data_IF_314678544026
#
_entry.id   IF_314678544026
#
_cell.length_a   1.000
_cell.length_b   1.000
_cell.length_c   1.000
_cell.angle_alpha   90.00
_cell.angle_beta   90.00
_cell.angle_gamma   90.00
#
_symmetry.space_group_name_H-M   'P 1'
#
loop_
_entity.id
_entity.type
_entity.pdbx_description
1 polymer ?
#
# COMPACT_ATOMS: atom_id res chain seq x y z
N UNK A 1 -23.44 10.48 -7.23
CA UNK A 1 -22.95 9.64 -6.38
C UNK A 1 -21.95 9.86 -4.98
N UNK A 2 -21.33 8.95 -4.18
CA UNK A 2 -20.77 10.10 -2.99
C UNK A 2 -19.30 8.81 -2.85
N UNK A 3 -18.22 9.87 -2.51
CA UNK A 3 -16.74 9.34 -2.25
C UNK A 3 -16.97 9.18 -0.92
N UNK A 4 -15.93 8.01 -0.04
CA UNK A 4 -15.89 8.60 0.88
C UNK A 4 -14.12 9.01 0.69
N UNK A 5 -13.68 9.83 1.27
CA UNK A 5 -12.60 10.55 1.04
C UNK A 5 -11.73 10.47 2.32
N UNK A 6 -10.61 10.28 2.61
CA UNK A 6 -9.43 10.78 3.45
C UNK A 6 -8.90 12.09 3.09
N UNK A 7 -9.13 12.80 4.36
CA UNK A 7 -8.50 13.94 3.93
C UNK A 7 -7.23 14.42 4.73
N UNK A 8 -6.29 14.75 4.10
CA UNK A 8 -4.66 14.92 4.43
C UNK A 8 -4.78 16.15 5.55
N UNK A 9 -5.18 15.79 6.23
CA UNK A 9 -4.73 17.15 7.30
C UNK A 9 -4.86 15.87 9.03
N UNK A 10 -5.17 16.55 9.88
CA UNK A 10 -5.04 15.98 11.48
C UNK A 10 -6.46 15.44 10.86
N UNK A 11 -6.56 14.26 11.48
CA UNK A 11 -7.92 13.18 11.87
C UNK A 11 -8.33 12.87 12.97
N UNK A 12 -9.21 12.87 13.88
CA UNK A 12 -9.34 12.13 15.02
C UNK A 12 -8.99 10.98 14.88
N UNK A 13 -8.31 9.96 16.05
CA UNK A 13 -8.57 8.73 15.78
C UNK A 13 -9.86 7.63 15.45
N UNK A 14 -10.93 8.22 15.63
CA UNK A 14 -12.45 7.30 15.42
C UNK A 14 -12.71 7.92 13.67
N UNK A 15 -11.84 8.76 13.47
CA UNK A 15 -12.59 9.14 11.78
C UNK A 15 -11.68 8.84 10.72
N UNK A 16 -11.71 7.44 9.72
CA UNK A 16 -11.13 7.02 9.10
C UNK A 16 -11.37 7.95 7.65
N UNK A 17 -12.24 8.62 7.32
CA UNK A 17 -12.40 9.41 6.28
C UNK A 17 -13.98 10.44 5.98
N UNK A 18 -14.49 11.15 5.44
CA UNK A 18 -15.27 11.99 5.28
C UNK A 18 -16.09 11.55 3.77
N UNK A 19 -17.99 11.77 3.53
CA UNK A 19 -18.28 11.76 2.71
C UNK A 19 -18.41 13.08 2.15
N UNK A 20 -18.27 13.07 0.84
CA UNK A 20 -18.32 14.09 0.08
C UNK A 20 -19.25 13.40 -1.00
N UNK A 21 -19.80 14.77 -2.16
CA UNK A 21 -20.84 14.31 -3.47
C UNK A 21 -19.79 14.22 -4.29
N UNK A 22 -19.95 13.45 -5.45
CA UNK A 22 -19.02 13.69 -6.68
C UNK A 22 -19.97 14.32 -7.80
N UNK A 23 -19.87 15.73 -7.80
CA UNK A 23 -20.47 16.19 -9.35
C UNK A 23 -20.42 15.91 -10.26
N UNK A 24 -21.59 15.39 -11.10
CA UNK A 24 -21.92 14.83 -12.59
C UNK A 24 -20.69 15.51 -13.42
N UNK A 25 -19.96 16.49 -13.49
CA UNK A 25 -19.07 16.79 -14.09
C UNK A 25 -17.68 16.23 -13.60
N UNK A 26 -17.08 15.61 -12.64
CA UNK A 26 -16.36 15.15 -12.47
C UNK A 26 -16.04 13.75 -12.36
N UNK A 27 -15.36 12.68 -13.16
CA UNK A 27 -15.10 11.58 -13.57
C UNK A 27 -14.39 11.20 -12.46
N UNK A 28 -14.72 10.94 -11.40
CA UNK A 28 -13.57 10.65 -9.80
C UNK A 28 -13.80 8.75 -9.81
N UNK A 29 -12.40 8.65 -9.77
CA UNK A 29 -11.78 7.15 -9.37
C UNK A 29 -11.13 7.13 -8.20
N UNK A 30 -11.81 5.57 -7.43
CA UNK A 30 -10.84 5.12 -6.59
C UNK A 30 -9.59 5.60 -6.51
N UNK A 31 -8.71 5.76 -5.34
CA UNK A 31 -7.14 6.09 -5.45
C UNK A 31 -6.58 7.67 -6.20
N UNK A 32 -7.68 8.07 -6.23
CA UNK A 32 -7.49 9.91 -6.98
C UNK A 32 -6.78 10.59 -6.04
N UNK A 33 -6.40 11.59 -6.37
CA UNK A 33 -6.03 12.64 -5.48
C UNK A 33 -7.08 14.02 -5.55
N UNK A 34 -7.81 14.57 -4.78
CA UNK A 34 -9.14 15.45 -4.71
C UNK A 34 -8.59 16.91 -3.90
N UNK A 35 -8.97 18.23 -4.23
CA UNK A 35 -9.58 19.32 -3.38
C UNK A 35 -10.63 18.77 -2.90
N UNK A 36 -10.82 19.20 -1.72
CA UNK A 36 -12.01 18.98 -0.47
C UNK A 36 -12.75 19.68 0.38
N UNK A 37 -13.18 20.12 0.18
CA UNK A 37 -13.84 21.15 1.34
C UNK A 37 -13.62 21.37 2.73
N UNK A 38 -12.93 21.77 3.64
CA UNK A 38 -12.64 21.30 5.08
C UNK A 38 -12.56 22.62 5.96
N UNK A 39 -13.37 22.59 6.72
CA UNK A 39 -13.91 24.24 7.49
C UNK A 39 -13.87 25.21 6.53
N UNK A 40 -12.90 25.67 6.95
CA UNK A 40 -12.31 27.35 5.94
C UNK A 40 -11.41 27.13 4.85
N UNK A 41 -10.95 25.62 4.85
CA UNK A 41 -9.71 25.03 4.00
C UNK A 41 -10.35 24.26 2.99
N UNK A 42 -9.24 24.15 2.09
CA UNK A 42 -9.64 23.40 0.84
C UNK A 42 -8.23 22.17 0.44
N UNK A 43 -8.05 21.56 2.00
CA UNK A 43 -6.82 20.46 1.81
C UNK A 43 -7.14 19.14 0.52
N UNK A 44 -5.91 18.73 0.30
CA UNK A 44 -5.84 17.78 -0.14
C UNK A 44 -6.32 16.37 0.28
N UNK A 45 -7.49 15.37 -0.53
CA UNK A 45 -7.93 14.21 -0.25
C UNK A 45 -7.85 13.23 -1.21
N UNK A 46 -7.76 11.82 -0.52
CA UNK A 46 -8.22 10.69 -1.46
C UNK A 46 -9.28 9.60 -0.97
N UNK A 47 -9.61 9.23 -2.65
CA UNK A 47 -10.74 8.65 -2.89
C UNK A 47 -10.78 7.13 -2.53
N UNK A 48 -11.10 6.52 -0.81
CA UNK A 48 -11.35 5.72 -0.74
C UNK A 48 -12.25 4.24 -1.57
N UNK A 49 -13.25 5.26 -1.68
CA UNK A 49 -14.54 3.87 -2.20
C UNK A 49 -15.51 5.08 -2.64
N UNK A 50 -15.68 4.52 -3.79
CA UNK A 50 -17.40 5.23 -4.54
C UNK A 50 -18.46 4.34 -4.29
N UNK A 51 -19.55 5.73 -3.82
CA UNK A 51 -21.06 4.51 -3.53
C UNK A 51 -21.86 5.36 -4.07
N UNK A 52 -23.29 4.80 -4.86
CA UNK A 52 -24.37 5.25 -5.92
C UNK A 52 -25.25 5.74 -4.68
N UNK A 53 -25.53 5.27 -3.25
CA UNK A 53 -26.32 5.64 -2.13
C UNK A 53 -25.90 6.70 -1.33
N UNK A 54 -26.93 7.70 -0.68
CA UNK A 54 -26.56 8.33 0.26
C UNK A 54 -26.48 8.11 1.89
N UNK A 55 -25.16 8.29 2.19
CA UNK A 55 -25.22 7.46 3.52
C UNK A 55 -26.07 8.32 4.44
N UNK A 56 -26.55 7.43 5.28
CA UNK A 56 -28.18 7.55 6.18
C UNK A 56 -29.52 7.02 5.32
N UNK A 57 -29.40 6.85 4.52
CA UNK A 57 -30.62 6.42 3.15
C UNK A 57 -31.05 5.08 3.65
N UNK A 58 -31.79 4.55 4.86
CA UNK A 58 -31.52 2.96 4.95
C UNK A 58 -32.87 2.24 4.26
N UNK A 59 -32.04 1.03 3.29
CA UNK A 59 -33.14 0.30 2.87
C UNK A 59 -33.44 -0.64 4.75
N UNK A 60 -34.42 -0.26 4.82
CA UNK A 60 -34.97 -0.72 6.09
C UNK A 60 -36.06 0.41 6.80
N UNK A 61 -37.37 0.69 6.38
CA UNK A 61 -39.16 0.67 7.26
C UNK A 61 -38.56 -0.71 8.34
N UNK A 62 -37.28 -0.09 9.22
CA UNK A 62 -37.33 -1.63 10.66
C UNK A 62 -38.22 -0.10 11.39
N UNK A 63 -39.33 0.26 11.67
CA UNK A 63 -39.98 0.47 12.63
C UNK A 63 -39.48 -0.21 13.91
N UNK A 64 -38.70 0.57 14.31
CA UNK A 64 -38.16 0.27 16.17
C UNK A 64 -39.16 1.33 16.84
N UNK A 65 -40.39 0.87 16.70
CA UNK A 65 -41.53 1.03 17.78
C UNK A 65 -40.56 0.71 19.12
N UNK A 66 -39.62 1.90 19.56
CA UNK A 66 -39.60 1.85 21.09
C UNK A 66 -40.82 2.82 21.86
N UNK A 67 -42.26 2.27 22.17
CA UNK A 67 -42.86 2.74 22.99
C UNK A 67 -41.64 2.91 24.04
N UNK A 68 -41.66 4.02 24.59
CA UNK A 68 -41.62 4.25 25.51
C UNK A 68 -41.59 5.90 25.93
N UNK A 69 -42.88 6.31 26.81
CA UNK A 69 -43.17 7.96 26.63
C UNK A 69 -42.61 8.70 27.46
N UNK A 70 -42.90 9.83 26.68
CA UNK A 70 -42.60 11.27 27.25
C UNK A 70 -41.13 12.15 27.45
N UNK A 71 -41.69 13.22 25.94
CA UNK A 71 -42.03 14.48 26.23
C UNK A 71 -42.50 15.49 25.18
N UNK A 72 -43.31 15.90 25.33
CA UNK A 72 -44.10 16.84 23.89
C UNK A 72 -43.22 17.93 23.53
N UNK A 73 -42.23 18.83 23.92
CA UNK A 73 -41.63 19.89 23.67
C UNK A 73 -40.78 19.70 23.03
N UNK A 74 -39.64 19.21 21.87
CA UNK A 74 -38.21 19.14 21.72
C UNK A 74 -38.16 18.82 20.27
N UNK A 75 -37.78 19.80 19.78
CA UNK A 75 -37.39 19.79 18.18
C UNK A 75 -37.07 18.18 17.81
N UNK A 76 -37.77 17.61 16.73
CA UNK A 76 -36.94 16.61 16.13
C UNK A 76 -37.21 17.54 14.45
N UNK A 77 -35.85 18.28 14.11
CA UNK A 77 -35.42 18.57 12.96
C UNK A 77 -34.71 17.47 13.12
N UNK A 78 -35.25 16.43 11.88
CA UNK A 78 -34.43 15.47 10.91
C UNK A 78 -33.27 16.64 9.62
N UNK A 79 -32.39 17.36 10.74
CA UNK A 79 -31.53 17.85 9.91
C UNK A 79 -30.90 17.57 8.83
N UNK A 80 -31.68 17.22 7.76
CA UNK A 80 -30.86 16.33 6.37
C UNK A 80 -29.19 17.16 6.26
N UNK A 81 -28.22 16.30 6.78
CA UNK A 81 -27.08 16.44 6.39
C UNK A 81 -26.45 16.76 5.60
N UNK A 82 -26.01 17.98 5.27
CA UNK A 82 -25.85 18.59 3.88
C UNK A 82 -24.42 18.48 3.96
N UNK A 83 -24.43 17.41 2.70
CA UNK A 83 -23.19 16.88 2.01
C UNK A 83 -22.59 17.94 1.11
N UNK A 84 -21.05 17.96 1.36
CA UNK A 84 -20.64 19.12 0.36
C UNK A 84 -19.80 18.21 -0.79
N UNK A 85 -19.98 19.00 -1.91
CA UNK A 85 -19.16 18.47 -3.01
C UNK A 85 -17.60 18.50 -3.06
N UNK A 86 -16.97 17.32 -3.60
CA UNK A 86 -15.04 17.76 -4.04
C UNK A 86 -15.51 18.94 -4.84
N UNK A 87 -14.26 19.66 -4.43
CA UNK A 87 -14.15 20.74 -5.40
C UNK A 87 -13.24 20.21 -6.56
N UNK A 88 -12.50 19.86 -6.89
CA UNK A 88 -11.99 19.23 -7.66
C UNK A 88 -10.96 18.35 -7.80
N UNK A 89 -10.39 17.33 -9.02
CA UNK A 89 -9.71 16.23 -9.09
C UNK A 89 -8.29 17.38 -9.51
N UNK A 90 -7.00 16.82 -8.82
CA UNK A 90 -5.70 17.54 -8.85
C UNK A 90 -4.98 16.72 -9.47
N UNK A 91 -5.39 15.08 -9.98
CA UNK A 91 -4.69 14.30 -10.99
C UNK A 91 -5.31 13.35 -11.29
N UNK A 92 -5.43 13.82 -13.20
CA UNK A 92 -6.34 13.32 -13.96
C UNK A 92 -6.30 11.05 -13.47
N UNK A 93 -4.91 10.88 -13.17
CA UNK A 93 -5.17 9.18 -12.79
C UNK A 93 -5.04 9.27 -11.23
N UNK A 94 -5.36 7.76 -10.78
CA UNK A 94 -5.30 7.34 -9.23
C UNK A 94 -3.71 7.20 -9.41
N UNK A 95 -3.34 7.88 -8.07
CA UNK A 95 -2.12 7.40 -7.64
C UNK A 95 -1.98 6.58 -6.48
N UNK A 96 -3.03 5.78 -6.14
CA UNK A 96 -2.99 4.32 -5.50
C UNK A 96 -3.12 3.87 -6.29
N UNK A 97 -2.73 2.57 -6.27
CA UNK A 97 -2.93 1.51 -7.12
C UNK A 97 -3.79 0.23 -6.21
N UNK A 98 -4.79 -0.47 -6.49
CA UNK A 98 -6.09 -1.07 -6.03
C UNK A 98 -5.54 -1.89 -4.35
N UNK A 99 -4.26 -2.74 -4.85
CA UNK A 99 -3.83 -3.41 -3.77
C UNK A 99 -3.54 -2.10 -2.27
N UNK A 100 -2.82 -1.03 -2.82
CA UNK A 100 -2.53 -0.36 -1.95
C UNK A 100 -3.69 0.69 -1.39
N UNK A 101 -4.96 0.36 -1.80
CA UNK A 101 -5.94 1.07 -1.45
C UNK A 101 -6.58 0.15 -0.25
N UNK A 102 -6.64 -1.19 -0.51
CA UNK A 102 -6.87 -2.61 0.46
C UNK A 102 -5.80 -2.49 1.97
N UNK A 103 -4.64 -2.11 1.35
CA UNK A 103 -3.58 -2.33 2.29
C UNK A 103 -3.81 -0.69 3.36
N UNK A 104 -3.92 0.15 2.89
CA UNK A 104 -4.37 1.09 3.59
C UNK A 104 -5.25 0.73 4.88
N UNK A 105 -6.31 0.18 4.07
CA UNK A 105 -7.81 -0.10 5.10
C UNK A 105 -7.73 -1.41 6.24
N UNK A 106 -6.28 -2.26 5.58
CA UNK A 106 -6.09 -3.70 6.82
C UNK A 106 -4.85 -2.70 7.69
N UNK A 107 -3.97 -1.75 6.82
CA UNK A 107 -2.88 -1.30 8.02
C UNK A 107 -3.98 -0.10 8.78
N UNK A 108 -4.71 0.15 8.89
CA UNK A 108 -5.80 1.30 9.80
C UNK A 108 -6.27 0.31 10.57
N UNK A 109 -6.69 -0.71 10.38
CA UNK A 109 -7.34 -1.90 11.30
C UNK A 109 -6.29 -2.35 12.37
N UNK A 110 -5.45 -2.92 11.66
CA UNK A 110 -4.71 -3.72 12.05
C UNK A 110 -3.71 -2.92 13.00
N UNK A 111 -3.02 -1.86 12.76
CA UNK A 111 -2.26 -1.10 13.74
C UNK A 111 -2.88 0.07 14.80
N UNK A 112 -4.37 -0.28 14.58
CA UNK A 112 -5.55 0.47 14.71
C UNK A 112 -4.79 2.31 15.04
N UNK A 113 -4.85 2.61 13.83
CA UNK A 113 -3.77 4.22 13.41
C UNK A 113 -4.83 4.93 12.39
N UNK A 114 -4.93 5.84 12.74
CA UNK A 114 -5.74 7.05 11.63
C UNK A 114 -5.14 6.77 10.25
N UNK A 115 -6.49 6.63 9.69
CA UNK A 115 -6.10 6.52 7.75
C UNK A 115 -5.29 7.64 7.26
N UNK A 116 -5.60 8.47 8.17
CA UNK A 116 -4.43 10.04 7.15
C UNK A 116 -3.12 9.39 7.55
N UNK A 117 -2.51 8.89 9.13
CA UNK A 117 -1.64 8.67 9.24
C UNK A 117 -0.79 7.43 8.11
N UNK A 118 -1.35 6.28 7.92
CA UNK A 118 -1.48 5.20 7.04
C UNK A 118 -1.30 5.96 5.53
N UNK A 119 -2.23 7.04 4.98
CA UNK A 119 -1.88 7.48 3.90
C UNK A 119 -0.38 8.49 3.57
N UNK A 120 -0.12 9.14 4.51
CA UNK A 120 1.19 9.75 5.12
C UNK A 120 2.12 8.83 4.81
N UNK A 121 2.49 7.64 5.14
CA UNK A 121 3.51 6.71 5.44
C UNK A 121 3.70 5.87 4.03
N UNK A 122 2.30 5.71 2.65
CA UNK A 122 2.53 5.41 1.78
C UNK A 122 3.17 6.26 0.58
N UNK A 123 2.44 7.81 0.88
CA UNK A 123 2.41 8.84 -0.16
C UNK A 123 3.63 9.52 0.00
N UNK A 124 4.38 9.55 -0.62
CA UNK A 124 5.95 10.60 -0.68
C UNK A 124 5.36 11.80 -0.52
N UNK A 125 5.62 12.97 0.02
CA UNK A 125 5.37 14.14 0.00
C UNK A 125 4.80 14.66 -1.69
N UNK A 126 3.83 15.44 -1.87
CA UNK A 126 4.03 15.85 -3.25
C UNK A 126 4.34 17.37 -3.11
N UNK A 127 5.05 17.58 -4.29
CA UNK A 127 4.87 18.79 -5.00
C UNK A 127 3.87 19.59 -4.82
N UNK A 128 4.36 21.05 -5.02
CA UNK A 128 2.69 21.96 -4.52
C UNK A 128 2.02 21.89 -5.76
N UNK A 129 0.90 22.15 -5.62
CA UNK A 129 -0.67 22.30 -6.71
C UNK A 129 0.11 22.57 -7.96
N UNK A 130 0.60 23.34 -7.90
CA UNK A 130 1.52 24.53 -9.02
C UNK A 130 2.50 23.72 -9.98
N UNK A 131 3.48 23.07 -9.21
CA UNK A 131 4.23 22.45 -9.17
C UNK A 131 3.75 20.94 -10.26
N UNK A 132 2.42 20.17 -9.26
CA UNK A 132 1.56 19.12 -10.62
C UNK A 132 0.97 19.38 -11.26
N UNK A 133 0.42 20.53 -11.46
CA UNK A 133 -0.38 20.52 -12.97
C UNK A 133 0.58 21.04 -14.37
N UNK A 134 1.53 21.75 -13.87
CA UNK A 134 2.66 22.03 -14.91
C UNK A 134 3.73 21.02 -15.19
N UNK A 135 3.52 19.80 -14.51
CA UNK A 135 4.54 18.82 -14.79
C UNK A 135 3.69 17.90 -15.89
N UNK A 136 4.55 17.53 -16.77
CA UNK A 136 4.01 16.44 -17.92
C UNK A 136 3.94 15.51 -17.27
N UNK A 137 2.58 15.18 -16.66
CA UNK A 137 2.36 13.64 -16.10
C UNK A 137 1.21 12.99 -17.45
N UNK A 138 0.83 13.87 -18.41
CA UNK A 138 0.31 13.58 -19.10
C UNK A 138 0.78 12.34 -20.54
N UNK A 139 2.22 12.09 -20.59
CA UNK A 139 2.50 11.38 -21.37
C UNK A 139 3.46 10.34 -21.13
N UNK A 140 3.39 9.84 -19.74
CA UNK A 140 4.39 9.27 -19.30
C UNK A 140 3.85 7.72 -18.40
N UNK A 141 2.12 7.86 -18.20
CA UNK A 141 1.44 6.77 -18.10
C UNK A 141 1.08 5.91 -19.78
N UNK A 142 1.54 5.34 -19.74
CA UNK A 142 0.89 4.96 -21.12
C UNK A 142 -0.11 3.28 -20.49
N UNK A 143 -1.16 4.15 -20.44
CA UNK A 143 -2.53 3.57 -19.81
C UNK A 143 -3.22 3.58 -20.94
N UNK A 144 -2.89 1.90 -21.90
CA UNK A 144 -3.25 2.03 -23.29
C UNK A 144 -5.04 2.23 -23.45
N UNK A 145 -5.53 3.37 -24.27
CA UNK A 145 -6.90 3.39 -23.88
C UNK A 145 -7.84 2.21 -24.96
N UNK A 146 -7.21 1.43 -25.40
CA UNK A 146 -8.05 0.38 -26.31
C UNK A 146 -7.93 -0.98 -25.98
N UNK A 147 -8.67 -0.91 -24.27
CA UNK A 147 -9.13 -2.33 -24.16
C UNK A 147 -10.32 -2.19 -23.10
N UNK A 148 -11.57 -1.76 -24.32
CA UNK A 148 -12.39 -2.22 -23.99
C UNK A 148 -13.21 -3.48 -24.33
N UNK A 149 -12.83 -4.24 -23.65
CA UNK A 149 -13.20 -6.06 -23.54
C UNK A 149 -14.44 -5.79 -22.25
N UNK A 150 -15.54 -6.49 -23.14
CA UNK A 150 -16.47 -6.15 -22.32
C UNK A 150 -16.63 -7.54 -20.98
N UNK A 151 -16.61 -6.68 -19.76
CA UNK A 151 -16.09 -7.25 -18.55
C UNK A 151 -16.38 -6.74 -17.41
N UNK A 152 -17.94 -6.86 -16.75
CA UNK A 152 -18.21 -5.98 -15.36
C UNK A 152 -17.32 -5.75 -14.50
N UNK A 153 -16.05 -5.81 -14.66
CA UNK A 153 -15.12 -5.29 -13.93
C UNK A 153 -14.14 -4.32 -14.41
N UNK A 154 -14.00 -3.63 -14.98
CA UNK A 154 -12.98 -2.83 -16.09
C UNK A 154 -11.50 -2.63 -15.58
N UNK A 155 -10.60 -3.13 -15.36
CA UNK A 155 -9.12 -3.09 -14.83
C UNK A 155 -8.54 -2.02 -15.80
N UNK A 156 -8.49 -0.94 -15.21
CA UNK A 156 -7.97 0.36 -15.81
C UNK A 156 -6.67 0.52 -16.47
N UNK A 157 -6.09 -0.61 -16.18
CA UNK A 157 -4.96 -0.86 -16.04
C UNK A 157 -4.08 -1.61 -17.88
N UNK A 158 -3.84 -1.05 -18.36
CA UNK A 158 -2.76 -1.79 -19.67
C UNK A 158 -1.51 -2.82 -19.19
N UNK A 159 -1.59 -4.08 -19.26
CA UNK A 159 -0.74 -5.21 -19.03
C UNK A 159 0.46 -4.49 -19.20
N UNK A 160 1.14 -3.98 -17.51
CA UNK A 160 2.58 -3.98 -17.51
C UNK A 160 3.78 -4.83 -17.89
N UNK A 161 4.15 -4.62 -19.06
CA UNK A 161 4.81 -6.13 -19.48
C UNK A 161 6.34 -6.17 -18.47
N UNK A 162 6.69 -4.97 -17.67
CA UNK A 162 7.68 -5.17 -16.80
C UNK A 162 7.50 -5.63 -15.48
N UNK A 163 8.31 -6.82 -14.99
CA UNK A 163 8.12 -7.43 -13.76
C UNK A 163 8.77 -6.77 -12.70
N UNK A 164 8.25 -6.04 -11.10
CA UNK A 164 8.64 -5.21 -10.45
C UNK A 164 9.49 -6.47 -9.52
N UNK A 165 10.55 -6.22 -8.86
CA UNK A 165 11.01 -6.59 -8.25
C UNK A 165 11.63 -5.63 -6.62
N UNK A 166 10.50 -5.57 -5.53
CA UNK A 166 11.23 -4.83 -4.28
C UNK A 166 12.56 -5.36 -4.00
N UNK A 167 13.74 -4.92 -3.49
CA UNK A 167 14.82 -5.37 -2.68
C UNK A 167 14.63 -4.58 -1.78
N UNK A 168 14.71 -5.07 0.07
CA UNK A 168 14.92 -4.18 1.27
C UNK A 168 15.78 -4.78 1.66
N UNK A 169 16.68 -3.77 2.20
CA UNK A 169 17.97 -3.67 2.66
C UNK A 169 17.90 -3.09 4.29
N UNK A 170 18.28 -3.15 5.15
CA UNK A 170 18.00 -2.66 6.82
C UNK A 170 18.52 -1.09 6.85
N UNK A 171 19.77 -1.12 6.27
CA UNK A 171 20.73 0.26 6.16
C UNK A 171 20.83 0.49 4.22
N UNK A 172 21.02 1.60 4.26
CA UNK A 172 21.09 2.05 2.86
C UNK A 172 22.72 1.83 2.26
N UNK A 173 23.42 1.86 3.37
CA UNK A 173 24.97 1.74 3.41
C UNK A 173 25.13 -0.22 2.52
N UNK A 174 24.09 -0.53 2.25
CA UNK A 174 24.18 -2.05 2.22
C UNK A 174 23.74 -2.27 0.21
N UNK A 175 23.00 -1.10 -0.03
CA UNK A 175 22.59 -0.82 -1.20
C UNK A 175 23.86 -1.20 -1.83
N UNK A 176 25.07 -0.74 -2.06
CA UNK A 176 26.36 -0.90 -3.18
C UNK A 176 26.58 -2.71 -3.22
N UNK A 177 26.67 -2.97 -1.79
CA UNK A 177 26.86 -4.67 -2.02
C UNK A 177 26.02 -5.27 -2.25
N UNK A 178 24.61 -4.82 -2.02
CA UNK A 178 23.26 -5.51 -2.46
C UNK A 178 23.03 -5.33 -3.82
N UNK A 179 23.58 -4.55 -4.60
CA UNK A 179 23.29 -3.82 -6.12
C UNK A 179 24.20 -4.99 -7.20
N UNK A 180 25.90 -5.51 -6.07
CA UNK A 180 26.64 -6.20 -6.48
C UNK A 180 26.48 -7.48 -6.76
N UNK A 181 25.19 -7.98 -6.05
CA UNK A 181 25.00 -9.14 -6.17
C UNK A 181 23.88 -9.59 -7.11
N UNK A 182 23.45 -8.77 -7.66
CA UNK A 182 21.78 -8.39 -8.78
C UNK A 182 22.76 -8.00 -10.20
N UNK A 183 23.40 -8.65 -11.37
CA UNK A 183 23.82 -7.29 -12.28
C UNK A 183 22.91 -7.42 -13.04
N UNK A 184 21.96 -8.72 -12.62
CA UNK A 184 20.85 -8.42 -13.75
C UNK A 184 19.72 -6.86 -13.80
N UNK A 185 20.25 -6.17 -12.76
CA UNK A 185 19.24 -5.12 -12.39
C UNK A 185 19.76 -3.90 -13.11
N UNK A 186 19.84 -3.83 -13.88
CA UNK A 186 19.78 -2.75 -14.82
C UNK A 186 19.06 -1.47 -15.08
N UNK A 187 17.80 -1.78 -14.93
CA UNK A 187 16.95 -0.63 -14.56
C UNK A 187 16.21 -0.58 -13.46
N UNK A 188 16.75 -0.12 -12.39
CA UNK A 188 16.72 0.31 -10.99
C UNK A 188 16.34 1.36 -10.60
N UNK A 189 15.71 1.65 -9.12
CA UNK A 189 15.42 2.83 -8.68
C UNK A 189 15.65 2.45 -7.79
N UNK A 190 16.72 3.32 -6.78
CA UNK A 190 17.30 3.69 -5.06
C UNK A 190 15.55 4.45 -4.60
N UNK A 191 15.31 3.70 -3.47
CA UNK A 191 14.00 4.39 -2.43
C UNK A 191 14.27 4.29 -1.21
N UNK A 192 14.69 5.81 -0.68
CA UNK A 192 15.21 5.45 0.86
C UNK A 192 14.84 7.02 1.25
N UNK A 193 15.25 6.88 2.74
CA UNK A 193 14.98 8.27 3.40
C UNK A 193 15.50 9.27 3.48
N UNK A 194 17.48 9.42 2.68
CA UNK A 194 18.50 10.17 2.43
C UNK A 194 17.65 11.12 0.87
N UNK A 195 16.67 10.28 0.35
CA UNK A 195 16.26 10.88 -1.29
C UNK A 195 16.20 12.18 -0.91
N UNK A 196 16.41 13.84 -1.62
CA UNK A 196 15.89 14.90 -1.27
C UNK A 196 14.02 14.31 -1.78
N UNK A 197 12.89 15.54 -1.29
CA UNK A 197 11.51 15.23 -1.65
C UNK A 197 11.46 15.21 -3.37
N UNK A 198 12.00 15.84 -4.46
CA UNK A 198 11.85 15.75 -5.66
C UNK A 198 12.60 14.71 -6.38
N UNK A 199 13.67 13.86 -5.88
CA UNK A 199 14.23 12.28 -6.25
C UNK A 199 13.58 11.45 -5.82
N UNK A 200 12.48 11.69 -4.47
CA UNK A 200 12.28 10.22 -3.98
C UNK A 200 10.82 10.62 -4.54
N UNK A 201 9.81 11.74 -4.92
CA UNK A 201 9.15 12.09 -6.10
C UNK A 201 8.98 11.12 -7.60
N UNK A 202 10.32 11.61 -8.17
CA UNK A 202 10.44 10.96 -9.59
C UNK A 202 10.94 9.93 -9.16
N UNK A 203 11.25 9.16 -8.50
CA UNK A 203 11.53 7.63 -8.43
C UNK A 203 10.04 7.22 -7.52
N UNK A 204 9.38 7.41 -7.37
CA UNK A 204 8.13 7.10 -7.16
C UNK A 204 7.38 7.06 -7.98
N UNK A 205 7.29 8.25 -9.02
CA UNK A 205 6.54 8.30 -10.52
C UNK A 205 7.41 7.50 -11.33
N UNK A 206 8.50 6.85 -11.45
CA UNK A 206 9.15 6.05 -12.49
C UNK A 206 8.51 4.65 -11.86
N UNK A 207 8.57 4.47 -10.52
CA UNK A 207 7.67 2.95 -10.12
C UNK A 207 6.36 2.86 -10.41
N UNK A 208 6.03 3.97 -10.21
CA UNK A 208 4.15 4.25 -10.39
C UNK A 208 3.62 3.71 -12.06
N UNK A 209 4.91 4.09 -13.33
CA UNK A 209 4.42 4.17 -14.70
C UNK A 209 4.98 2.51 -14.80
N UNK A 210 5.61 1.59 -13.78
CA UNK A 210 6.19 0.49 -14.32
C UNK A 210 7.34 0.64 -14.98
N UNK A 211 7.83 2.10 -14.98
CA UNK A 211 8.79 2.17 -15.43
C UNK A 211 10.52 1.39 -15.23
N UNK A 212 10.57 0.54 -14.24
CA UNK A 212 11.68 -0.20 -13.85
C UNK A 212 11.01 -1.30 -13.47
N UNK A 213 12.10 -2.12 -13.14
CA UNK A 213 12.45 -3.43 -13.26
C UNK A 213 12.76 -3.73 -11.46
N UNK A 214 13.68 -3.11 -10.94
CA UNK A 214 14.11 -3.40 -9.41
C UNK A 214 14.25 -1.93 -8.74
N UNK A 215 13.24 -2.53 -7.47
CA UNK A 215 13.66 -1.36 -6.58
C UNK A 215 14.38 -1.30 -5.38
N UNK A 216 15.39 -0.82 -4.85
CA UNK A 216 16.46 -1.02 -3.95
C UNK A 216 16.08 -0.32 -2.84
N UNK A 217 15.96 -0.73 -1.75
CA UNK A 217 15.62 0.66 -0.54
C UNK A 217 15.59 0.24 0.51
N UNK A 218 15.21 1.40 1.66
CA UNK A 218 15.22 0.90 3.28
C UNK A 218 13.58 0.20 3.69
N UNK A 219 13.64 1.05 4.86
CA UNK A 219 11.75 0.46 5.18
C UNK A 219 10.60 0.48 4.56
N UNK A 220 11.03 2.22 3.91
CA UNK A 220 10.28 3.12 3.69
C UNK A 220 9.65 2.68 1.96
N UNK A 221 10.44 2.15 1.28
CA UNK A 221 10.19 1.09 0.29
C UNK A 221 9.38 0.07 -0.03
N UNK A 222 9.38 -0.43 0.99
CA UNK A 222 7.95 -1.53 0.99
C UNK A 222 6.85 -0.98 0.62
N UNK A 223 6.07 0.68 0.62
CA UNK A 223 5.50 1.19 0.05
C UNK A 223 5.20 1.73 -1.11
N UNK A 224 6.16 1.65 -1.93
CA UNK A 224 6.70 2.00 -3.41
C UNK A 224 5.01 1.14 -4.40
N UNK A 225 4.60 2.26 -4.85
CA UNK A 225 3.46 1.76 -5.97
C UNK A 225 4.15 1.01 -6.84
N UNK A 226 3.87 -0.46 -7.02
CA UNK A 226 4.58 -1.40 -7.79
C UNK A 226 3.01 -1.93 -8.57
N UNK A 227 3.02 -1.35 -9.65
CA UNK A 227 1.60 -1.67 -10.50
C UNK A 227 2.13 -3.32 -10.86
N UNK A 228 3.25 -4.15 -11.14
CA UNK A 228 3.47 -5.51 -11.12
C UNK A 228 4.89 -6.16 -10.49
N UNK A 229 4.20 -5.83 -9.08
CA UNK A 229 5.09 -6.54 -8.10
C UNK A 229 5.13 -8.21 -8.54
N UNK A 230 6.33 -9.12 -8.60
CA UNK A 230 6.38 -10.50 -8.71
C UNK A 230 6.85 -11.04 -7.62
N UNK A 231 7.78 -10.30 -7.15
CA UNK A 231 8.62 -10.80 -5.91
C UNK A 231 9.16 -9.69 -4.93
N UNK A 232 9.29 -9.69 -3.48
CA UNK A 232 10.05 -8.83 -2.53
C UNK A 232 11.36 -10.07 -1.47
N UNK A 233 12.12 -9.30 -1.88
CA UNK A 233 13.17 -9.48 -1.13
C UNK A 233 13.70 -9.30 -0.12
N UNK A 234 13.57 -9.43 1.00
CA UNK A 234 13.97 -8.87 2.45
C UNK A 234 15.79 -9.22 2.87
N UNK A 235 16.56 -8.39 3.32
CA UNK A 235 17.77 -8.71 3.41
C UNK A 235 17.63 -8.57 4.98
N UNK A 236 18.11 -9.65 5.90
CA UNK A 236 18.36 -9.03 7.87
C UNK A 236 17.24 -9.12 8.31
N UNK A 237 16.04 -9.94 8.17
CA UNK A 237 14.63 -8.86 8.60
C UNK A 237 14.85 -8.54 10.04
N UNK A 238 15.91 -9.49 10.64
CA UNK A 238 15.79 -9.56 12.23
C UNK A 238 15.85 -8.15 12.71
N UNK A 239 16.52 -6.97 11.60
CA UNK A 239 17.09 -6.36 12.02
C UNK A 239 15.88 -5.21 12.45
N UNK A 240 16.26 -4.34 13.43
CA UNK A 240 15.50 -3.22 14.04
C UNK A 240 15.12 -1.97 12.80
N UNK A 241 15.84 -1.84 12.48
CA UNK A 241 15.57 -0.68 11.15
C UNK A 241 14.03 -0.99 10.36
N UNK A 242 13.85 -2.22 10.42
CA UNK A 242 12.56 -2.54 9.64
C UNK A 242 11.67 -2.35 10.63
N UNK A 243 11.14 -1.59 11.97
CA UNK A 243 10.35 -1.09 12.85
C UNK A 243 10.03 0.31 12.44
N UNK A 244 9.27 1.29 12.16
CA UNK A 244 9.00 2.16 12.34
C UNK A 244 7.95 2.85 13.55
N UNK A 245 9.17 3.94 14.47
CA UNK A 245 8.93 4.42 15.80
C UNK A 245 7.81 5.43 15.50
N UNK A 246 6.98 5.61 14.38
CA UNK A 246 6.17 6.64 14.38
C UNK A 246 4.89 6.15 13.70
N UNK A 247 3.60 6.99 14.30
CA UNK A 247 2.14 5.95 13.58
C UNK A 247 2.05 5.90 11.97
N UNK A 248 1.87 4.69 11.50
CA UNK A 248 1.18 3.18 11.97
C UNK A 248 2.07 2.27 13.33
N UNK A 249 3.69 2.86 13.12
CA UNK A 249 3.97 2.31 14.25
C UNK A 249 4.21 0.47 13.24
N UNK A 250 4.72 0.57 12.07
CA UNK A 250 4.28 -0.86 11.55
C UNK A 250 5.69 -1.44 11.49
N UNK A 251 5.48 -2.88 11.46
CA UNK A 251 6.41 -3.37 10.61
C UNK A 251 7.02 -4.05 9.67
N UNK A 252 7.77 -4.05 8.85
CA UNK A 252 8.02 -3.74 7.17
C UNK A 252 7.89 -5.51 7.13
N UNK A 253 8.45 -6.55 7.19
CA UNK A 253 7.89 -7.89 7.19
C UNK A 253 6.62 -8.35 7.75
N UNK A 254 5.44 -7.67 8.29
CA UNK A 254 4.34 -7.70 8.16
C UNK A 254 3.63 -6.86 7.10
N UNK A 255 3.99 -6.26 6.94
CA UNK A 255 3.43 -4.97 5.62
C UNK A 255 3.67 -5.85 4.67
N UNK A 256 5.29 -6.12 4.74
CA UNK A 256 5.25 -6.97 2.99
C UNK A 256 4.73 -8.12 3.23
N UNK A 257 4.05 -8.93 4.22
CA UNK A 257 2.86 -10.37 4.00
C UNK A 257 1.99 -9.65 3.43
N UNK A 258 1.09 -8.56 3.66
CA UNK A 258 0.01 -8.10 3.42
C UNK A 258 0.11 -8.01 2.02
N UNK A 259 1.37 -6.86 1.86
CA UNK A 259 1.29 -6.91 0.03
C UNK A 259 1.14 -8.17 -0.45
N UNK A 260 2.27 -9.01 0.03
CA UNK A 260 2.30 -10.28 -0.78
C UNK A 260 0.91 -11.38 -1.52
N UNK A 261 -0.11 -11.21 -0.09
CA UNK A 261 -1.78 -11.29 -0.16
C UNK A 261 -2.22 -10.99 -1.39
N UNK A 262 -2.22 -9.20 -1.16
CA UNK A 262 -2.72 -8.59 -2.18
C UNK A 262 -2.20 -8.78 -3.48
N UNK A 263 -0.97 -9.03 -3.70
CA UNK A 263 -0.40 -8.88 -5.13
C UNK A 263 -0.17 -9.88 -5.50
N UNK A 264 -0.51 -11.52 -4.76
CA UNK A 264 0.21 -12.66 -5.20
C UNK A 264 2.06 -12.50 -5.39
N UNK A 265 2.43 -11.82 -4.87
CA UNK A 265 3.82 -12.28 -5.17
C UNK A 265 4.48 -12.42 -4.34
N UNK A 266 5.49 -13.09 -4.54
CA UNK A 266 6.53 -14.11 -3.44
C UNK A 266 7.27 -13.18 -2.88
N UNK A 267 7.62 -13.67 -1.55
CA UNK A 267 8.69 -13.32 -0.48
C UNK A 267 9.99 -13.90 -0.55
N UNK A 268 10.98 -13.78 -0.49
CA UNK A 268 12.20 -13.80 -0.03
C UNK A 268 12.97 -13.50 1.05
N UNK A 269 13.46 -14.26 2.06
CA UNK A 269 14.09 -14.28 2.90
C UNK A 269 15.42 -14.41 2.96
N UNK A 270 16.29 -13.49 3.12
CA UNK A 270 18.20 -13.12 3.22
C UNK A 270 18.59 -13.00 4.31
N UNK A 271 18.41 -14.06 5.06
CA UNK A 271 19.43 -13.28 6.51
C UNK A 271 20.37 -14.96 7.39
N UNK A 272 21.10 -14.71 7.93
CA UNK A 272 21.75 -15.54 8.91
C UNK A 272 21.37 -16.06 10.12
N UNK A 273 20.68 -14.99 10.67
CA UNK A 273 20.04 -15.04 11.90
C UNK A 273 18.41 -15.00 11.90
N UNK A 274 17.64 -15.64 11.69
CA UNK A 274 16.18 -15.17 11.81
C UNK A 274 15.25 -15.27 12.39
N UNK A 275 14.59 -14.34 12.35
CA UNK A 275 13.42 -14.33 13.46
C UNK A 275 13.11 -15.44 14.34
N UNK A 276 12.46 -15.61 15.05
CA UNK A 276 12.47 -17.19 16.33
C UNK A 276 10.76 -17.33 15.14
N UNK A 277 9.98 -16.36 15.11
CA UNK A 277 8.84 -16.59 14.07
C UNK A 277 8.90 -16.85 12.70
N UNK A 278 9.90 -16.15 11.98
CA UNK A 278 10.43 -16.60 10.93
C UNK A 278 11.28 -18.00 10.72
N UNK A 279 11.90 -18.09 11.71
CA UNK A 279 12.27 -19.53 11.80
C UNK A 279 11.33 -20.71 12.26
N UNK A 280 10.20 -20.60 13.21
CA UNK A 280 9.10 -21.08 13.19
C UNK A 280 7.94 -21.89 12.02
N UNK A 281 8.15 -20.87 11.35
CA UNK A 281 7.16 -20.56 9.77
C UNK A 281 7.88 -21.70 9.03
N UNK A 282 9.41 -21.45 8.71
CA UNK A 282 10.11 -22.34 8.15
C UNK A 282 10.27 -23.89 8.50
N UNK A 283 9.92 -24.04 9.68
CA UNK A 283 10.25 -25.59 10.15
C UNK A 283 8.85 -26.15 10.18
N UNK A 284 7.78 -25.28 10.41
CA UNK A 284 6.05 -26.01 10.11
C UNK A 284 5.71 -25.47 8.57
N UNK A 285 6.59 -26.18 7.74
CA UNK A 285 5.64 -25.90 6.31
C UNK A 285 4.63 -26.27 5.99
N UNK A 286 3.79 -26.76 6.47
CA UNK A 286 1.87 -27.15 6.27
C UNK A 286 1.19 -26.13 6.53
N UNK A 287 1.36 -24.80 6.78
CA UNK A 287 0.97 -23.61 7.29
C UNK A 287 0.55 -22.62 5.84
N UNK A 288 -0.01 -21.96 5.64
CA UNK A 288 -0.60 -21.62 4.31
C UNK A 288 0.19 -20.12 4.05
N UNK A 289 0.89 -19.53 5.29
CA UNK A 289 1.80 -18.46 5.64
C UNK A 289 3.08 -19.02 5.36
N UNK A 290 3.62 -20.10 5.39
CA UNK A 290 4.88 -20.90 5.04
C UNK A 290 5.17 -20.89 4.15
N UNK A 291 4.20 -21.35 3.11
CA UNK A 291 4.07 -21.39 1.70
C UNK A 291 4.64 -19.98 0.70
N UNK A 292 4.84 -18.92 1.20
CA UNK A 292 4.82 -18.05 0.38
C UNK A 292 6.13 -17.09 0.82
N UNK A 293 7.17 -17.38 1.96
CA UNK A 293 7.76 -17.68 2.55
C UNK A 293 9.51 -18.34 1.78
N UNK A 294 10.40 -17.64 1.24
CA UNK A 294 11.53 -18.69 0.60
C UNK A 294 12.54 -17.84 1.55
N UNK A 295 13.04 -18.57 2.44
CA UNK A 295 14.44 -18.11 3.17
C UNK A 295 15.92 -18.75 2.50
N UNK A 296 16.87 -17.91 2.12
CA UNK A 296 18.41 -18.60 1.88
C UNK A 296 19.10 -17.18 3.28
N UNK A 297 20.47 -18.49 3.46
CA UNK A 297 21.51 -18.04 4.45
C UNK A 297 22.55 -17.54 3.38
N UNK A 298 23.24 -16.54 3.83
CA UNK A 298 24.72 -16.25 3.00
C UNK A 298 25.48 -16.84 3.54
N UNK A 299 26.24 -18.00 3.05
CA UNK A 299 27.90 -18.31 3.23
C UNK A 299 28.85 -17.18 2.94
N UNK A 300 29.72 -17.47 4.32
CA UNK A 300 30.78 -16.18 4.00
C UNK A 300 31.84 -16.96 3.02
N UNK A 301 31.87 -17.79 2.16
CA UNK A 301 32.58 -18.04 0.76
C UNK A 301 32.21 -18.83 0.07
N UNK A 302 32.02 -17.50 -1.27
CA UNK A 302 31.52 -17.64 -2.24
C UNK A 302 30.34 -17.59 -2.94
N UNK A 303 30.24 -16.22 -4.22
CA UNK A 303 29.10 -16.22 -5.08
C UNK A 303 27.87 -17.33 -4.91
N UNK A 304 26.87 -16.62 -4.58
CA UNK A 304 25.58 -17.07 -3.94
C UNK A 304 24.95 -18.34 -4.43
N UNK A 305 25.52 -19.23 -3.70
CA UNK A 305 25.06 -20.56 -4.31
C UNK A 305 23.83 -20.62 -3.73
N UNK A 306 22.46 -20.88 -4.23
CA UNK A 306 21.25 -21.06 -3.68
C UNK A 306 21.16 -22.05 -2.57
N UNK A 307 20.82 -21.68 -1.36
CA UNK A 307 20.25 -22.88 -0.48
C UNK A 307 18.64 -23.27 -0.88
N UNK A 308 18.50 -25.02 -1.68
CA UNK A 308 17.78 -25.72 -1.17
C UNK A 308 17.35 -26.45 -0.62
N UNK A 309 16.95 -25.95 0.94
CA UNK A 309 16.51 -27.02 2.17
C UNK A 309 15.54 -27.99 1.52
N UNK A 310 15.76 -29.06 0.61
CA UNK A 310 14.94 -30.01 0.01
C UNK A 310 14.64 -31.08 1.02
N UNK A 311 13.15 -30.79 1.80
CA UNK A 311 12.59 -32.03 2.79
C UNK A 311 12.72 -33.02 2.64
N UNK A 312 13.22 -33.91 3.58
CA UNK A 312 13.07 -35.44 4.05
C UNK A 312 11.68 -36.22 3.35
N UNK A 313 12.00 -37.04 2.67
CA UNK A 313 11.52 -38.36 2.42
C UNK A 313 12.77 -39.42 2.75
N UNK A 314 13.22 -40.42 3.25
CA UNK A 314 13.58 -40.92 3.74
C UNK A 314 15.52 -41.05 3.16
N UNK A 315 16.56 -41.23 4.22
CA UNK A 315 17.12 -41.89 4.86
C UNK A 315 17.45 -42.08 6.05
N UNK A 316 17.42 -42.61 7.35
CA UNK A 316 17.78 -43.10 8.38
C UNK A 316 19.63 -42.77 8.65
N UNK A 317 20.07 -42.19 9.70
CA UNK A 317 19.36 -42.37 11.55
C UNK A 317 20.03 -41.30 12.14
N UNK A 318 20.27 -40.89 13.37
CA UNK A 318 21.10 -40.12 13.95
C UNK A 318 19.87 -39.85 15.67
N UNK A 319 19.89 -40.88 16.41
CA UNK A 319 19.14 -41.02 18.03
C UNK A 319 19.62 -39.74 18.12
N UNK A 320 19.05 -38.71 19.50
CA UNK A 320 19.07 -37.72 19.78
C UNK A 320 19.84 -38.25 21.41
N UNK A 321 20.81 -38.21 22.06
CA UNK A 321 21.25 -38.30 23.47
C UNK A 321 20.08 -37.39 24.81
N UNK A 322 19.42 -37.96 24.99
CA UNK A 322 18.38 -38.02 26.24
C UNK A 322 19.55 -36.58 27.35
#
# INVERSE_FOLDING_TARGET
>A
MYAQVVVLTYQPPEIDSYTYEIPKSLNAKIGQLVSVPFGKRNPQGIILSINSRHPGGSETTDRISRSDSIDPSGLQNDKVLKIKPINSILLDQPIFLPYQIELLKWMSAYYIAPMANCVKAILPELPSKSKIVNSKWKESIHLDPQSEGRGSHGSVYSPFTIHQTLVLVPNIDRIPETLANFPQAKNYVLYHNQLKTSEKFAAWQKILSGGCDFIFGSRLAIFTPCPNLKKIIIFDEHDGAYKDERSPYFDTLTIAEKISELTKSKIEIIDLSPRVTTYHLFRHSGDERSRRLRVKSKSENSRIKQIRFWTGQNDKALTVPT
#
